data_IF_672514442181
#
_entry.id   IF_672514442181
#
_cell.length_a   1.000
_cell.length_b   1.000
_cell.length_c   1.000
_cell.angle_alpha   90.00
_cell.angle_beta   90.00
_cell.angle_gamma   90.00
#
_symmetry.space_group_name_H-M   'P 1'
#
loop_
_entity.id
_entity.type
_entity.pdbx_description
1 polymer ?
#
# COMPACT_ATOMS: atom_id res chain seq x y z
N UNK A 1 -94.31 -0.05 -1.18
CA UNK A 1 -93.44 0.14 -2.61
C UNK A 1 -92.31 -1.07 -2.13
N UNK A 2 -91.85 -2.26 -2.70
CA UNK A 2 -90.76 -2.44 -3.96
C UNK A 2 -89.45 -1.77 -3.06
N UNK A 3 -88.39 -2.54 -3.29
CA UNK A 3 -87.82 -4.13 -3.97
C UNK A 3 -86.87 -4.54 -3.26
N UNK A 4 -85.94 -5.24 -2.96
CA UNK A 4 -86.20 -6.83 -3.83
C UNK A 4 -85.46 -7.64 -3.05
N UNK A 5 -85.07 -8.98 -3.99
CA UNK A 5 -84.29 -10.06 -3.43
C UNK A 5 -82.56 -10.23 -4.07
N UNK A 6 -81.76 -10.33 -2.91
CA UNK A 6 -80.70 -11.18 -3.73
C UNK A 6 -79.37 -11.81 -2.23
N UNK A 7 -79.71 -12.82 -2.44
CA UNK A 7 -78.88 -13.83 -3.22
C UNK A 7 -77.98 -14.69 -2.07
N UNK A 8 -77.18 -15.45 -1.71
CA UNK A 8 -76.16 -16.17 -1.37
C UNK A 8 -75.27 -16.46 -1.77
N UNK A 9 -73.73 -16.13 -2.04
CA UNK A 9 -73.22 -17.12 -3.04
C UNK A 9 -71.98 -17.19 -1.87
N UNK A 10 -71.42 -18.06 -1.58
CA UNK A 10 -70.23 -18.81 -0.39
C UNK A 10 -69.08 -19.10 -1.79
N UNK A 11 -67.78 -18.04 -1.57
CA UNK A 11 -66.72 -18.64 -2.47
C UNK A 11 -65.69 -19.56 -1.67
N UNK A 12 -65.78 -20.65 -2.20
CA UNK A 12 -64.82 -21.78 -1.59
C UNK A 12 -63.45 -21.65 -2.16
N UNK A 13 -62.52 -21.17 -1.55
CA UNK A 13 -61.34 -21.20 -2.16
C UNK A 13 -60.21 -22.51 -1.82
N UNK A 14 -60.04 -22.87 -3.50
CA UNK A 14 -59.86 -24.28 -3.31
C UNK A 14 -58.05 -24.18 -2.96
N UNK A 15 -57.50 -24.25 -1.96
CA UNK A 15 -56.00 -24.14 -1.42
C UNK A 15 -55.48 -24.92 -2.32
N UNK A 16 -54.21 -24.91 -3.98
CA UNK A 16 -53.30 -25.34 -3.95
C UNK A 16 -52.51 -26.25 -3.19
N UNK A 17 -52.17 -27.25 -2.63
CA UNK A 17 -50.98 -28.00 -2.27
C UNK A 17 -49.59 -27.85 -3.24
N UNK A 18 -48.97 -26.89 -3.38
CA UNK A 18 -47.41 -26.82 -3.66
C UNK A 18 -46.82 -27.98 -3.16
N UNK A 19 -46.41 -28.77 -3.64
CA UNK A 19 -45.62 -29.76 -3.12
C UNK A 19 -44.15 -29.98 -3.39
N UNK A 20 -43.56 -28.95 -2.58
CA UNK A 20 -42.25 -29.08 -2.22
C UNK A 20 -41.43 -30.42 -2.77
N UNK A 21 -40.69 -31.03 -3.96
CA UNK A 21 -40.21 -32.06 -3.82
C UNK A 21 -38.70 -32.26 -2.65
N UNK A 22 -38.88 -33.45 -1.99
CA UNK A 22 -37.79 -33.36 -1.31
C UNK A 22 -36.39 -33.98 -1.93
N UNK A 23 -35.31 -32.75 -1.56
CA UNK A 23 -34.46 -32.81 -2.44
C UNK A 23 -33.78 -34.51 -1.70
N UNK A 24 -33.17 -35.14 -2.94
CA UNK A 24 -32.47 -36.46 -2.46
C UNK A 24 -31.06 -36.40 -1.97
N UNK A 25 -30.77 -37.21 -0.88
CA UNK A 25 -29.51 -37.59 -0.39
C UNK A 25 -28.25 -37.32 -1.32
N UNK A 26 -28.61 -37.75 -2.84
CA UNK A 26 -27.70 -37.70 -3.27
C UNK A 26 -27.75 -36.62 -4.15
N UNK A 27 -28.49 -35.53 -4.59
CA UNK A 27 -28.09 -34.52 -4.43
C UNK A 27 -27.82 -33.18 -3.76
N UNK A 28 -27.83 -33.66 -2.44
CA UNK A 28 -27.23 -32.94 -1.56
C UNK A 28 -26.05 -33.18 -1.00
N UNK A 29 -25.69 -34.66 -1.46
CA UNK A 29 -24.37 -34.79 -1.35
C UNK A 29 -23.37 -34.16 -2.74
N UNK A 30 -24.27 -34.41 -3.62
CA UNK A 30 -23.91 -33.78 -5.14
C UNK A 30 -23.62 -31.98 -4.95
N UNK A 31 -24.58 -31.28 -4.03
CA UNK A 31 -24.37 -30.08 -3.50
C UNK A 31 -22.91 -29.78 -3.29
N UNK A 32 -22.74 -30.26 -1.92
CA UNK A 32 -21.39 -30.48 -0.83
C UNK A 32 -20.17 -30.71 -1.69
N UNK A 33 -19.91 -31.67 -3.16
CA UNK A 33 -18.88 -31.59 -3.81
C UNK A 33 -18.47 -30.79 -4.58
N UNK A 34 -19.16 -29.83 -4.96
CA UNK A 34 -20.01 -28.67 -5.57
C UNK A 34 -19.10 -27.40 -5.37
N UNK A 35 -19.69 -27.30 -4.46
CA UNK A 35 -19.44 -26.10 -3.63
C UNK A 35 -17.84 -25.96 -3.39
N UNK A 36 -16.83 -27.45 -2.76
CA UNK A 36 -15.77 -27.48 -3.26
C UNK A 36 -14.75 -27.00 -3.91
N UNK A 37 -15.63 -26.87 -5.18
CA UNK A 37 -15.08 -27.06 -6.32
C UNK A 37 -14.92 -25.65 -7.45
N UNK A 38 -15.73 -24.90 -7.05
CA UNK A 38 -15.50 -23.69 -7.55
C UNK A 38 -14.64 -22.57 -7.10
N UNK A 39 -12.80 -23.49 -7.89
CA UNK A 39 -11.62 -22.49 -7.57
C UNK A 39 -12.05 -21.52 -8.49
N UNK A 40 -12.07 -20.44 -7.77
CA UNK A 40 -12.65 -18.85 -8.21
C UNK A 40 -11.53 -18.34 -8.87
N UNK A 41 -11.09 -18.01 -10.15
CA UNK A 41 -9.73 -17.15 -10.88
C UNK A 41 -9.40 -16.67 -9.74
N UNK A 42 -8.48 -16.30 -9.53
CA UNK A 42 -7.31 -15.90 -8.73
C UNK A 42 -7.11 -14.47 -9.17
N UNK A 43 -7.02 -13.80 -8.63
CA UNK A 43 -6.85 -12.33 -9.40
C UNK A 43 -5.25 -11.99 -9.51
N UNK A 44 -5.05 -10.97 -10.86
CA UNK A 44 -3.74 -10.76 -11.44
C UNK A 44 -2.53 -10.79 -9.85
N UNK A 45 -3.52 -10.03 -8.73
CA UNK A 45 -2.70 -9.15 -7.86
C UNK A 45 -2.89 -10.13 -6.27
N UNK A 46 -2.99 -11.63 -6.47
CA UNK A 46 -3.21 -12.72 -5.86
C UNK A 46 -1.97 -12.72 -4.45
N UNK A 47 -0.65 -12.15 -4.92
CA UNK A 47 0.71 -12.67 -3.99
C UNK A 47 0.81 -10.81 -3.64
N UNK A 48 0.06 -10.33 -3.76
CA UNK A 48 0.10 -8.39 -3.80
C UNK A 48 1.27 -8.06 -4.26
N UNK A 49 1.73 -8.42 -5.53
CA UNK A 49 2.24 -8.26 -6.47
C UNK A 49 1.88 -7.14 -6.74
N UNK A 50 3.09 -5.77 -7.80
CA UNK A 50 2.37 -4.43 -8.35
C UNK A 50 3.81 -4.09 -8.75
N UNK A 51 3.57 -3.57 -10.50
CA UNK A 51 4.43 -3.07 -11.07
C UNK A 51 4.41 -1.54 -11.59
N UNK A 52 5.32 -0.76 -11.30
CA UNK A 52 5.10 0.55 -11.49
C UNK A 52 5.42 0.36 -13.28
N UNK A 53 4.21 1.00 -14.30
CA UNK A 53 4.32 0.90 -15.27
C UNK A 53 5.62 2.08 -16.18
N UNK A 54 5.50 2.77 -15.12
CA UNK A 54 6.87 4.06 -15.84
C UNK A 54 8.03 3.00 -15.47
N UNK A 55 8.52 2.64 -14.41
CA UNK A 55 10.12 2.38 -14.10
C UNK A 55 10.28 0.79 -14.46
N UNK A 56 9.49 0.21 -14.97
CA UNK A 56 9.33 -1.56 -14.68
C UNK A 56 9.75 -1.94 -13.65
N UNK A 57 9.74 -1.65 -12.13
CA UNK A 57 9.84 -1.90 -11.17
C UNK A 57 8.98 -2.49 -10.55
N UNK A 58 8.76 -4.02 -9.96
CA UNK A 58 7.87 -4.97 -9.29
C UNK A 58 8.41 -4.97 -7.69
N UNK A 59 7.07 -5.11 -7.36
CA UNK A 59 6.87 -4.96 -5.88
C UNK A 59 6.00 -5.90 -5.38
N UNK A 60 6.50 -6.66 -3.91
CA UNK A 60 5.54 -7.43 -3.55
C UNK A 60 4.93 -7.00 -2.07
N UNK A 61 3.30 -6.98 -2.16
CA UNK A 61 2.77 -6.17 -0.37
C UNK A 61 1.91 -7.15 0.27
N UNK A 62 2.67 -8.13 1.26
CA UNK A 62 1.69 -9.17 2.19
C UNK A 62 1.01 -8.12 3.20
N UNK A 63 -0.10 -8.19 3.95
CA UNK A 63 -0.26 -7.93 4.95
C UNK A 63 -0.82 -9.31 5.64
N UNK A 64 0.20 -9.34 6.94
CA UNK A 64 0.36 -10.33 8.14
C UNK A 64 -0.34 -10.42 8.64
N UNK A 65 -1.33 -8.77 9.31
CA UNK A 65 -2.25 -8.76 10.39
C UNK A 65 -3.03 -7.39 10.22
N UNK A 66 -4.09 -7.55 10.18
CA UNK A 66 -4.64 -6.15 10.46
C UNK A 66 -5.96 -6.54 11.45
N UNK A 67 -6.05 -5.06 12.25
CA UNK A 67 -6.90 -4.86 12.74
C UNK A 67 -7.66 -3.96 12.85
N UNK A 68 -8.83 -3.90 13.67
CA UNK A 68 -10.16 -2.64 12.98
C UNK A 68 -9.41 -0.91 14.03
N UNK A 69 -9.30 -0.10 13.42
CA UNK A 69 -8.13 0.82 14.28
C UNK A 69 -10.05 1.57 15.07
N UNK A 70 -9.34 2.44 15.96
CA UNK A 70 -10.23 3.84 16.43
C UNK A 70 -10.68 4.78 15.10
N UNK A 71 -9.57 5.04 14.58
CA UNK A 71 -9.70 6.06 13.37
C UNK A 71 -9.26 4.80 11.81
N UNK A 72 -9.37 6.55 11.30
CA UNK A 72 -9.45 5.92 9.64
C UNK A 72 -7.93 5.81 9.31
N UNK A 73 -7.13 5.63 10.26
CA UNK A 73 -5.36 5.30 10.46
C UNK A 73 -5.59 3.40 10.46
N UNK A 74 -4.92 2.88 9.75
CA UNK A 74 -4.74 1.17 9.69
C UNK A 74 -4.05 0.46 10.48
N UNK A 75 -4.43 0.21 11.10
CA UNK A 75 -3.38 -1.01 12.46
C UNK A 75 -3.62 -2.20 11.44
N UNK A 76 -2.05 -2.04 10.72
CA UNK A 76 -1.67 -3.30 10.24
C UNK A 76 -0.61 -3.65 10.43
N UNK A 77 0.58 -4.76 10.36
CA UNK A 77 1.29 -5.28 10.32
C UNK A 77 1.67 -5.76 8.03
N UNK A 78 1.76 -4.61 7.78
CA UNK A 78 2.67 -4.96 6.30
C UNK A 78 3.64 -4.83 5.72
N UNK A 79 4.20 -5.97 4.72
CA UNK A 79 5.40 -6.33 4.27
C UNK A 79 5.66 -5.85 3.21
N UNK A 80 6.63 -5.35 3.05
CA UNK A 80 7.05 -5.32 1.10
C UNK A 80 8.49 -5.65 0.68
N UNK A 81 8.60 -5.90 -0.37
CA UNK A 81 9.82 -6.82 -0.97
C UNK A 81 9.64 -5.94 -2.34
N UNK A 82 11.15 -5.50 -2.78
CA UNK A 82 11.43 -5.09 -3.75
C UNK A 82 12.32 -5.72 -4.75
N UNK A 83 12.15 -5.66 -5.81
CA UNK A 83 13.43 -6.40 -7.27
C UNK A 83 14.12 -5.14 -7.02
N UNK A 84 15.42 -6.26 -7.66
CA UNK A 84 16.75 -5.07 -7.79
C UNK A 84 17.22 -4.95 -6.38
N UNK A 85 16.89 -4.93 -4.96
CA UNK A 85 17.92 -4.62 -3.61
C UNK A 85 18.48 -5.70 -3.55
N UNK A 86 19.48 -5.40 -4.16
CA UNK A 86 21.09 -6.43 -4.05
C UNK A 86 21.01 -7.11 -2.10
N UNK A 87 21.15 -8.43 -2.12
CA UNK A 87 20.76 -9.29 -1.31
C UNK A 87 22.15 -9.11 -0.14
N UNK A 88 22.98 -7.82 -0.05
CA UNK A 88 24.08 -7.84 1.03
C UNK A 88 22.86 -6.78 2.27
N UNK A 89 23.73 -7.55 3.36
CA UNK A 89 22.75 -6.92 4.65
C UNK A 89 21.17 -7.45 4.90
N UNK A 90 21.16 -9.17 4.57
CA UNK A 90 20.14 -9.64 5.16
C UNK A 90 19.70 -9.14 6.73
N UNK A 91 19.39 -8.19 7.16
CA UNK A 91 19.26 -8.35 8.65
C UNK A 91 17.55 -6.99 8.68
N UNK A 92 16.54 -7.74 8.47
CA UNK A 92 15.02 -6.75 8.98
C UNK A 92 14.37 -7.88 9.31
N UNK A 93 13.71 -7.78 10.42
CA UNK A 93 12.69 -8.26 10.89
C UNK A 93 12.00 -8.96 10.49
N UNK A 94 12.05 -9.52 9.01
CA UNK A 94 10.82 -10.30 8.15
C UNK A 94 12.37 -10.62 7.19
N UNK A 95 13.25 -11.07 7.56
CA UNK A 95 14.13 -11.12 6.24
C UNK A 95 14.93 -10.08 5.37
N UNK A 96 14.18 -10.68 3.91
CA UNK A 96 14.42 -9.70 2.50
C UNK A 96 13.10 -8.91 2.76
N UNK A 97 12.65 -8.77 3.67
CA UNK A 97 10.91 -8.04 3.26
C UNK A 97 11.36 -6.73 4.35
N UNK A 98 10.95 -5.72 3.70
CA UNK A 98 10.88 -4.24 4.58
C UNK A 98 9.49 -3.91 5.42
N UNK A 99 9.11 -3.77 6.56
CA UNK A 99 7.98 -3.16 6.78
C UNK A 99 7.52 -1.54 5.83
N UNK A 100 5.89 -2.03 5.31
CA UNK A 100 5.43 -1.31 4.48
C UNK A 100 4.88 0.11 4.88
N UNK A 101 5.91 0.82 5.64
CA UNK A 101 5.97 2.05 6.23
C UNK A 101 6.24 3.58 5.21
N UNK A 102 5.80 4.65 5.88
CA UNK A 102 5.98 5.62 4.88
C UNK A 102 7.46 5.93 5.73
N UNK A 103 8.22 6.34 4.66
CA UNK A 103 9.96 6.53 5.04
C UNK A 103 10.62 7.59 4.01
N UNK A 104 11.41 8.30 4.33
CA UNK A 104 12.46 9.05 3.58
C UNK A 104 13.32 8.12 2.91
N UNK A 105 13.71 7.91 1.63
CA UNK A 105 14.89 6.86 1.30
C UNK A 105 15.91 7.46 0.40
N UNK A 106 16.93 7.69 -0.36
CA UNK A 106 17.91 7.81 -0.99
C UNK A 106 19.12 6.58 -1.22
N UNK A 107 20.19 7.22 -2.08
CA UNK A 107 21.40 5.90 -2.24
C UNK A 107 22.23 7.27 -1.35
N UNK A 108 23.10 6.61 -0.30
CA UNK A 108 24.26 6.52 0.33
C UNK A 108 24.98 5.81 0.35
N UNK A 109 26.81 6.25 1.15
CA UNK A 109 27.28 5.80 1.07
C UNK A 109 26.96 4.65 2.72
N UNK A 110 27.77 3.49 2.69
CA UNK A 110 27.68 2.48 3.80
C UNK A 110 28.76 2.89 4.43
N UNK A 111 29.66 3.42 4.05
CA UNK A 111 30.74 3.62 5.04
C UNK A 111 30.42 5.06 5.93
N UNK A 112 29.55 6.36 5.24
CA UNK A 112 28.99 7.01 6.32
C UNK A 112 27.64 7.63 6.58
N UNK A 113 26.93 6.58 6.50
CA UNK A 113 25.20 6.48 6.34
C UNK A 113 24.33 7.30 5.65
N UNK A 114 23.68 7.46 5.98
CA UNK A 114 22.85 9.07 5.67
C UNK A 114 23.28 9.99 6.64
N UNK A 115 24.66 10.52 5.97
CA UNK A 115 24.81 11.91 6.57
C UNK A 115 25.12 12.47 5.25
N UNK A 116 24.89 14.14 5.78
CA UNK A 116 25.10 15.38 4.84
C UNK A 116 26.44 16.12 4.81
N UNK A 117 26.71 16.67 4.24
CA UNK A 117 28.16 17.57 4.05
C UNK A 117 29.38 17.01 4.02
N UNK A 118 29.33 15.75 4.25
CA UNK A 118 30.44 14.97 4.23
C UNK A 118 30.82 14.63 5.73
N UNK A 119 30.68 13.26 6.30
CA UNK A 119 31.08 12.60 7.92
C UNK A 119 30.61 13.27 8.90
N UNK A 120 30.39 14.30 9.33
CA UNK A 120 30.12 15.47 9.99
C UNK A 120 28.51 15.98 10.42
N UNK A 121 27.55 15.11 9.92
CA UNK A 121 26.34 15.47 9.39
C UNK A 121 25.11 15.10 9.89
N UNK A 122 24.54 14.39 11.17
CA UNK A 122 23.42 13.46 11.72
C UNK A 122 22.06 14.69 11.48
N UNK A 123 22.25 15.41 10.63
CA UNK A 123 21.03 16.76 10.76
C UNK A 123 20.26 16.29 9.98
N UNK A 124 19.79 14.99 9.88
CA UNK A 124 18.62 14.83 8.31
C UNK A 124 17.19 15.32 8.05
N UNK A 125 17.01 15.61 9.22
CA UNK A 125 15.54 15.65 9.56
C UNK A 125 15.37 17.63 9.84
N UNK A 126 16.61 18.26 9.42
CA UNK A 126 16.99 19.93 9.82
C UNK A 126 17.79 20.77 8.66
N UNK A 127 18.44 19.96 7.77
CA UNK A 127 19.57 20.16 7.11
C UNK A 127 19.28 19.15 5.29
N UNK A 128 19.12 19.85 4.30
CA UNK A 128 18.63 19.48 3.37
C UNK A 128 19.70 19.35 2.04
N UNK A 129 20.47 19.82 2.35
CA UNK A 129 21.79 20.14 1.56
C UNK A 129 22.41 18.38 0.76
N UNK A 130 22.89 18.13 -0.27
CA UNK A 130 23.34 17.15 -0.90
C UNK A 130 24.33 16.25 0.43
N UNK A 131 25.10 14.84 0.48
CA UNK A 131 25.88 14.32 0.70
C UNK A 131 26.97 15.15 0.47
N UNK A 132 28.36 15.02 1.39
CA UNK A 132 29.31 14.98 0.69
C UNK A 132 30.26 14.23 0.46
N UNK A 133 31.39 14.19 -0.44
CA UNK A 133 32.55 13.67 -1.10
C UNK A 133 32.54 12.08 0.14
N UNK A 134 32.43 11.03 -0.49
CA UNK A 134 33.02 9.85 0.37
C UNK A 134 34.44 8.82 -0.41
N UNK A 135 34.64 8.53 0.24
CA UNK A 135 35.85 7.51 0.39
C UNK A 135 35.53 5.97 0.07
N UNK A 136 35.94 5.57 -1.51
CA UNK A 136 35.57 4.33 -1.82
C UNK A 136 36.16 3.08 -0.79
N UNK A 137 35.51 2.05 -1.17
CA UNK A 137 35.84 0.69 -0.32
C UNK A 137 37.00 0.29 -0.73
N UNK A 138 37.98 0.42 -1.48
CA UNK A 138 39.79 0.13 -2.38
C UNK A 138 40.10 1.56 -2.03
N UNK A 139 39.79 2.41 -1.02
CA UNK A 139 40.59 3.05 -0.02
C UNK A 139 41.15 4.23 -1.27
N UNK A 140 41.54 4.39 -2.43
CA UNK A 140 42.22 5.12 -3.14
C UNK A 140 40.92 5.94 -3.88
N UNK A 141 39.81 5.37 -4.19
CA UNK A 141 39.10 6.12 -5.35
C UNK A 141 38.17 6.84 -4.07
N UNK A 142 37.59 8.31 -4.85
CA UNK A 142 36.61 8.98 -4.17
C UNK A 142 35.48 9.31 -4.75
N UNK A 143 34.65 9.59 -4.43
CA UNK A 143 33.19 9.45 -4.95
C UNK A 143 32.56 11.25 -4.60
N UNK A 144 32.12 12.21 -5.82
CA UNK A 144 31.44 13.16 -5.60
C UNK A 144 30.19 12.89 -5.30
N UNK A 145 29.19 13.54 -4.27
CA UNK A 145 27.85 13.39 -4.53
C UNK A 145 26.79 12.87 -5.63
N UNK A 146 27.10 14.10 -6.59
CA UNK A 146 26.27 13.91 -8.06
C UNK A 146 26.73 12.45 -8.68
N UNK A 147 27.81 12.03 -8.32
CA UNK A 147 27.92 10.49 -9.03
C UNK A 147 27.36 9.70 -8.47
N UNK A 148 26.97 9.63 -7.03
CA UNK A 148 26.02 8.63 -6.44
C UNK A 148 24.80 8.70 -6.08
N UNK A 149 24.45 10.44 -5.58
CA UNK A 149 23.09 10.53 -5.04
C UNK A 149 22.52 11.40 -5.83
N UNK A 150 20.69 10.83 -6.16
CA UNK A 150 19.70 11.73 -6.92
C UNK A 150 18.69 12.06 -6.44
N UNK A 151 18.78 13.11 -5.18
CA UNK A 151 17.96 13.18 -4.67
C UNK A 151 17.74 12.32 -3.07
N UNK A 152 16.57 12.89 -2.69
CA UNK A 152 15.93 12.09 -1.47
C UNK A 152 14.11 11.97 -1.78
N UNK A 153 14.12 10.80 -1.99
CA UNK A 153 12.34 10.48 -2.18
C UNK A 153 11.56 9.76 -0.80
N UNK A 154 10.25 10.47 -1.03
CA UNK A 154 9.07 9.94 -0.25
C UNK A 154 8.51 8.61 -0.58
N UNK A 155 8.91 7.69 0.17
CA UNK A 155 7.73 6.31 -0.15
C UNK A 155 6.82 6.91 0.49
N UNK A 156 5.60 6.42 0.40
CA UNK A 156 4.27 6.24 0.85
C UNK A 156 3.62 5.00 0.71
N UNK A 157 3.18 3.61 1.38
CA UNK A 157 2.28 2.84 1.10
C UNK A 157 1.55 3.07 0.52
N UNK A 158 1.06 2.25 -0.58
CA UNK A 158 0.00 2.39 -1.81
C UNK A 158 0.10 3.67 -2.78
N UNK A 159 1.11 4.37 -2.33
CA UNK A 159 1.08 6.13 -3.69
C UNK A 159 2.67 5.79 -4.42
N UNK A 160 3.55 4.65 -3.64
CA UNK A 160 4.42 4.81 -4.04
C UNK A 160 5.73 5.85 -3.87
N UNK A 161 6.47 5.82 -4.54
CA UNK A 161 8.03 6.57 -4.11
C UNK A 161 7.87 7.77 -5.56
N UNK A 162 8.40 9.13 -4.33
CA UNK A 162 7.96 10.44 -5.52
C UNK A 162 9.42 11.30 -4.57
N UNK A 163 10.03 12.22 -5.57
CA UNK A 163 11.02 12.94 -5.22
C UNK A 163 10.47 14.53 -4.13
N UNK A 164 11.78 14.40 -3.16
CA UNK A 164 11.76 15.95 -2.11
C UNK A 164 12.14 16.26 -2.93
N UNK A 165 11.48 17.75 -3.07
CA UNK A 165 11.85 18.99 -3.38
C UNK A 165 12.19 20.08 -2.92
N UNK A 166 12.75 21.11 -2.41
CA UNK A 166 13.32 22.26 -1.61
C UNK A 166 11.66 22.98 -2.07
N UNK A 167 11.34 23.60 -1.37
CA UNK A 167 10.11 25.03 -1.34
C UNK A 167 11.01 26.25 -1.93
N UNK A 168 10.39 26.24 -3.10
CA UNK A 168 11.24 27.74 -4.11
C UNK A 168 10.07 29.08 -3.71
N UNK A 169 10.42 30.41 -4.13
CA UNK A 169 9.18 31.37 -5.15
C UNK A 169 8.32 30.42 -5.87
N UNK A 170 7.27 30.81 -5.86
CA UNK A 170 5.84 29.89 -6.74
C UNK A 170 5.86 28.43 -5.90
N UNK A 171 6.15 27.82 -5.38
CA UNK A 171 5.69 26.53 -4.66
C UNK A 171 4.62 26.91 -4.38
N UNK A 172 3.56 25.54 -4.57
CA UNK A 172 2.22 25.49 -4.02
C UNK A 172 1.86 25.53 -2.40
N UNK A 173 1.21 26.59 -1.76
CA UNK A 173 0.88 26.68 -0.84
C UNK A 173 0.95 25.62 0.42
N UNK A 174 1.83 25.75 1.46
CA UNK A 174 2.02 24.26 2.52
C UNK A 174 0.48 25.02 3.66
N UNK A 175 -0.11 23.77 4.33
CA UNK A 175 -0.23 23.99 6.01
C UNK A 175 -0.60 25.39 6.33
N UNK A 176 -1.56 25.41 6.65
CA UNK A 176 -1.25 26.71 7.90
C UNK A 176 -2.05 26.99 8.82
N UNK A 177 -0.88 26.15 9.74
CA UNK A 177 -1.37 25.65 11.04
C UNK A 177 0.10 25.76 11.99
N UNK A 178 0.63 26.72 11.08
CA UNK A 178 1.91 27.61 12.20
C UNK A 178 3.16 26.84 12.23
N UNK A 179 3.19 25.85 11.14
CA UNK A 179 4.19 24.87 10.85
C UNK A 179 5.42 25.51 9.58
N UNK A 180 6.47 25.53 9.56
CA UNK A 180 7.03 25.61 7.93
C UNK A 180 7.12 24.24 7.54
N UNK A 181 7.13 24.24 6.43
CA UNK A 181 7.06 23.20 5.43
C UNK A 181 8.32 23.22 4.34
N UNK A 182 9.81 23.47 4.78
CA UNK A 182 10.68 23.76 3.93
C UNK A 182 10.67 22.78 2.90
N UNK A 183 10.23 21.49 2.69
CA UNK A 183 9.93 20.83 1.79
C UNK A 183 8.99 20.50 1.21
N UNK A 184 8.41 19.81 -0.22
CA UNK A 184 7.40 19.31 -0.81
C UNK A 184 7.70 18.63 -1.67
N UNK A 185 6.91 17.18 -2.28
CA UNK A 185 6.76 16.35 -3.03
C UNK A 185 5.61 16.96 -4.42
N UNK A 186 5.68 16.28 -5.48
CA UNK A 186 4.94 16.68 -6.37
C UNK A 186 3.57 16.76 -5.90
N UNK A 187 3.67 15.44 -5.65
CA UNK A 187 2.31 14.98 -5.00
C UNK A 187 1.54 15.76 -3.38
N UNK A 188 2.03 16.83 -3.61
CA UNK A 188 1.66 17.82 -2.38
C UNK A 188 2.00 17.45 -0.88
N UNK A 189 2.44 16.69 -0.35
CA UNK A 189 3.16 15.55 0.42
C UNK A 189 4.16 17.49 1.08
N UNK A 190 3.66 17.77 2.38
CA UNK A 190 4.32 18.79 2.77
C UNK A 190 5.18 18.14 4.34
N UNK A 191 6.20 18.89 3.79
CA UNK A 191 7.44 18.18 5.09
C UNK A 191 8.21 19.08 5.61
N UNK A 192 8.58 18.61 7.07
CA UNK A 192 9.41 19.57 8.31
C UNK A 192 10.26 19.24 8.44
#
# INVERSE_FOLDING_TARGET
>A
MVRLRALWVAVATISACVSAGAATYYEEQGQLIRGGRSVAALGPNLFGDKVNLYTGATEFVQTDVSLPGNDALPIAVTRRLSSGVAAQEVSGLFGRWDLDLPRVQGIFSTRNGWSIGGASGNNRCSNFVSPGTVRGTNLSSYWDAPEYWRGSMLYVPGQGETEILKRAPFSPPGPSDGYTYPLLTRDFWNIR
#
